data_IF_846515844125
#
_entry.id   IF_846515844125
#
_cell.length_a   1.000
_cell.length_b   1.000
_cell.length_c   1.000
_cell.angle_alpha   90.00
_cell.angle_beta   90.00
_cell.angle_gamma   90.00
#
_symmetry.space_group_name_H-M   'P 1'
#
loop_
_entity.id
_entity.type
_entity.pdbx_description
1 polymer ?
#
# COMPACT_ATOMS: atom_id res chain seq x y z
N UNK A 1 49.84 -28.77 -19.17
CA UNK A 1 49.35 -27.58 -19.62
C UNK A 1 47.90 -27.36 -19.97
N UNK A 2 47.33 -26.57 -19.91
CA UNK A 2 45.85 -25.86 -20.42
C UNK A 2 45.13 -27.19 -20.65
N UNK A 3 43.72 -26.66 -20.43
CA UNK A 3 42.88 -25.91 -19.93
C UNK A 3 41.21 -25.90 -19.69
N UNK A 4 41.16 -26.20 -18.31
CA UNK A 4 39.65 -26.14 -17.75
C UNK A 4 38.83 -24.70 -18.58
N UNK A 5 37.85 -25.26 -19.84
CA UNK A 5 36.82 -24.38 -19.75
C UNK A 5 35.37 -24.26 -19.38
N UNK A 6 35.67 -23.35 -17.79
CA UNK A 6 34.69 -23.37 -17.43
C UNK A 6 33.64 -22.25 -18.32
N UNK A 7 32.36 -22.94 -18.81
CA UNK A 7 31.48 -21.69 -19.47
C UNK A 7 31.14 -20.82 -18.23
N UNK A 8 31.50 -19.39 -18.59
CA UNK A 8 31.17 -18.24 -17.84
C UNK A 8 30.05 -18.26 -18.75
N UNK A 9 28.71 -18.74 -16.95
CA UNK A 9 26.82 -18.52 -17.37
C UNK A 9 27.20 -16.79 -17.14
N UNK A 10 26.51 -16.26 -18.23
CA UNK A 10 27.14 -14.54 -17.96
C UNK A 10 25.21 -14.35 -17.06
N UNK A 11 25.57 -14.13 -16.27
CA UNK A 11 24.58 -13.84 -14.93
C UNK A 11 24.28 -12.33 -15.76
N UNK A 12 22.80 -12.64 -16.64
CA UNK A 12 22.49 -11.27 -16.53
C UNK A 12 21.84 -10.25 -15.66
N UNK A 13 22.51 -8.79 -15.48
CA UNK A 13 22.22 -8.30 -13.92
C UNK A 13 20.66 -7.44 -14.20
N UNK A 14 20.10 -7.80 -14.90
CA UNK A 14 18.68 -7.34 -14.74
C UNK A 14 18.11 -7.79 -13.30
N UNK A 15 18.79 -7.67 -12.49
CA UNK A 15 17.97 -7.66 -11.09
C UNK A 15 16.81 -6.71 -10.40
N UNK A 16 15.53 -7.58 -11.13
CA UNK A 16 14.63 -6.95 -10.37
C UNK A 16 15.19 -6.41 -9.02
N UNK A 17 15.72 -5.05 -8.69
CA UNK A 17 16.14 -4.86 -6.90
C UNK A 17 15.20 -4.96 -6.67
N UNK A 18 14.79 -5.76 -5.77
CA UNK A 18 13.77 -6.13 -4.05
C UNK A 18 14.86 -4.90 -3.68
N UNK A 19 14.15 -3.16 -3.68
CA UNK A 19 14.90 -2.34 -2.84
C UNK A 19 14.32 -2.31 -1.42
N UNK A 20 14.88 -3.40 -0.76
CA UNK A 20 14.24 -3.44 0.71
C UNK A 20 14.57 -2.64 1.48
N UNK A 21 13.94 -1.30 2.36
CA UNK A 21 14.28 -0.47 2.44
C UNK A 21 14.99 -0.27 4.02
N UNK A 22 15.81 0.09 4.19
CA UNK A 22 17.12 0.08 5.07
C UNK A 22 16.53 0.59 6.22
N UNK A 23 16.93 0.42 7.40
CA UNK A 23 16.46 0.18 8.96
C UNK A 23 15.80 1.74 9.17
N UNK A 24 16.65 2.64 8.89
CA UNK A 24 16.18 4.25 8.87
C UNK A 24 14.78 4.57 8.25
N UNK A 25 14.86 3.60 6.83
CA UNK A 25 13.53 3.92 6.17
C UNK A 25 12.06 3.48 6.98
N UNK A 26 12.54 1.91 7.31
CA UNK A 26 11.62 0.69 8.40
C UNK A 26 11.30 1.96 9.16
N UNK A 27 12.45 2.31 10.11
CA UNK A 27 11.98 2.86 11.30
C UNK A 27 10.87 3.91 10.69
N UNK A 28 11.42 4.77 9.92
CA UNK A 28 10.33 5.99 9.71
C UNK A 28 8.71 5.91 9.39
N UNK A 29 8.85 4.79 8.91
CA UNK A 29 7.37 4.55 7.83
C UNK A 29 6.59 3.72 9.26
N UNK A 30 5.18 4.68 8.80
CA UNK A 30 4.09 4.58 10.51
C UNK A 30 4.43 5.78 11.25
N UNK A 31 5.64 6.40 11.37
CA UNK A 31 5.71 7.38 12.34
C UNK A 31 4.84 8.48 11.58
N UNK A 32 4.75 9.54 13.13
CA UNK A 32 3.94 10.67 13.18
C UNK A 32 5.19 11.58 11.18
N UNK A 33 4.02 12.35 10.89
CA UNK A 33 5.13 13.13 9.83
C UNK A 33 5.70 14.03 10.30
N UNK A 34 5.48 15.00 11.23
CA UNK A 34 6.65 15.83 12.26
C UNK A 34 7.93 15.05 12.47
N UNK A 35 7.41 13.51 12.79
CA UNK A 35 8.77 12.63 13.08
C UNK A 35 9.77 13.07 11.66
N UNK A 36 11.24 13.73 12.49
CA UNK A 36 12.43 14.18 11.59
C UNK A 36 12.83 12.98 10.67
N UNK A 37 12.77 13.30 9.52
CA UNK A 37 13.70 12.24 8.10
C UNK A 37 14.83 12.05 8.29
N UNK A 38 15.67 11.08 8.45
CA UNK A 38 16.80 10.79 8.72
C UNK A 38 17.79 11.45 7.09
N UNK A 39 18.68 11.30 7.09
CA UNK A 39 19.52 11.87 6.42
C UNK A 39 19.75 11.77 4.84
N UNK A 40 19.69 10.32 4.47
CA UNK A 40 19.67 9.95 3.86
C UNK A 40 18.64 10.72 2.74
N UNK A 41 17.12 11.33 2.63
CA UNK A 41 16.15 11.43 2.26
C UNK A 41 16.07 12.53 1.44
N UNK A 42 16.04 12.61 0.37
CA UNK A 42 16.20 13.82 -0.43
C UNK A 42 14.79 14.18 -0.94
N UNK A 43 14.52 15.16 -0.66
CA UNK A 43 13.14 15.85 -1.50
C UNK A 43 13.03 15.34 -3.10
N UNK A 44 11.87 15.44 -3.53
CA UNK A 44 11.73 15.09 -4.72
C UNK A 44 10.39 15.62 -5.50
N UNK A 45 9.48 16.00 -4.36
CA UNK A 45 8.14 16.63 -4.64
C UNK A 45 6.61 16.47 -4.16
N UNK A 46 5.92 16.96 -4.59
CA UNK A 46 4.73 16.91 -3.06
C UNK A 46 3.60 16.21 -4.41
N UNK A 47 2.54 15.69 -3.77
CA UNK A 47 1.03 15.48 -3.98
C UNK A 47 0.20 16.05 -4.06
N UNK A 48 -0.36 16.67 -4.57
CA UNK A 48 -1.48 17.77 -4.62
C UNK A 48 -2.76 17.14 -5.55
N UNK A 49 -4.01 17.26 -4.76
CA UNK A 49 -5.05 17.13 -5.10
C UNK A 49 -5.82 18.52 -5.49
N UNK A 50 -7.42 18.19 -5.86
CA UNK A 50 -8.42 18.90 -5.42
C UNK A 50 -8.58 19.71 -6.87
N UNK A 51 -9.24 20.66 -6.81
CA UNK A 51 -8.94 21.89 -8.08
C UNK A 51 -8.00 23.32 -8.06
N UNK A 52 -7.84 23.82 -8.98
CA UNK A 52 -6.67 24.88 -9.11
C UNK A 52 -7.40 25.80 -7.84
N UNK A 53 -8.77 26.51 -7.62
CA UNK A 53 -9.24 27.10 -6.70
C UNK A 53 -8.99 26.55 -5.42
N UNK A 54 -8.80 25.25 -5.17
CA UNK A 54 -8.56 25.05 -3.43
C UNK A 54 -8.04 23.67 -3.58
N UNK A 55 -6.26 23.90 -3.84
CA UNK A 55 -5.70 23.04 -3.63
C UNK A 55 -5.65 22.31 -2.32
N UNK A 56 -5.55 20.71 -2.29
CA UNK A 56 -5.02 19.68 -1.07
C UNK A 56 -3.81 19.44 -1.20
N UNK A 57 -2.85 19.48 -0.69
CA UNK A 57 -1.75 19.07 -0.43
C UNK A 57 -1.69 17.49 0.47
N UNK A 58 -1.44 16.14 -0.14
CA UNK A 58 -1.80 15.10 0.85
C UNK A 58 -0.53 14.58 1.28
N UNK A 59 0.72 15.07 0.91
CA UNK A 59 1.93 14.22 0.83
C UNK A 59 3.27 15.30 0.35
N UNK A 60 4.28 15.56 0.91
CA UNK A 60 5.83 15.51 0.38
C UNK A 60 6.74 14.08 0.23
N UNK A 61 7.18 13.77 -0.96
CA UNK A 61 7.82 13.02 -1.61
C UNK A 61 9.22 12.51 -1.36
N UNK A 62 9.72 12.04 -1.25
CA UNK A 62 10.85 11.55 -0.73
C UNK A 62 11.77 10.54 -1.61
N UNK A 63 13.17 10.72 -2.00
CA UNK A 63 13.73 9.17 -2.25
C UNK A 63 15.18 9.15 -1.41
N UNK A 64 15.20 7.92 -0.52
CA UNK A 64 16.35 6.97 0.32
C UNK A 64 17.68 7.42 -1.02
N UNK A 65 18.39 7.82 -1.15
CA UNK A 65 19.70 7.45 -2.07
C UNK A 65 20.30 6.45 -1.35
N UNK A 66 20.55 6.00 -0.33
CA UNK A 66 21.33 4.67 0.59
C UNK A 66 20.21 3.14 -0.26
N UNK A 67 18.63 3.37 -0.17
CA UNK A 67 18.11 2.24 -0.28
C UNK A 67 17.42 2.08 -1.94
N UNK A 68 17.07 3.42 -2.32
CA UNK A 68 16.06 3.27 -3.34
C UNK A 68 14.74 3.67 -3.13
N UNK A 69 14.21 3.53 -1.64
CA UNK A 69 13.14 2.97 -1.31
C UNK A 69 12.65 4.27 -1.55
N UNK A 70 11.38 4.70 -1.78
CA UNK A 70 10.18 5.76 -2.30
C UNK A 70 9.81 5.49 -0.85
N UNK A 71 9.63 6.79 -0.08
CA UNK A 71 8.50 7.81 1.36
C UNK A 71 7.97 8.76 1.16
N UNK A 72 6.74 8.54 2.17
CA UNK A 72 5.89 9.98 1.79
C UNK A 72 5.72 10.34 3.27
N UNK A 73 5.61 12.14 3.23
CA UNK A 73 5.23 12.60 4.26
C UNK A 73 4.25 13.07 4.38
N UNK A 74 2.72 12.41 4.82
CA UNK A 74 1.54 12.02 4.70
C UNK A 74 1.28 13.66 5.24
N UNK A 75 0.31 14.43 5.29
CA UNK A 75 -0.25 15.48 5.32
C UNK A 75 -1.98 14.75 6.05
N UNK A 76 -2.52 15.45 7.21
CA UNK A 76 -3.85 15.15 7.67
C UNK A 76 -4.58 14.70 6.58
N UNK A 77 -4.55 15.16 5.43
CA UNK A 77 -5.27 14.85 4.09
C UNK A 77 -4.89 13.76 3.02
N UNK A 78 -3.50 13.44 3.41
CA UNK A 78 -3.10 12.01 3.17
C UNK A 78 -3.90 10.75 3.12
N UNK A 79 -2.57 9.75 2.70
CA UNK A 79 -3.23 8.46 3.04
C UNK A 79 -1.88 7.20 2.80
N UNK A 80 -1.80 6.90 4.42
CA UNK A 80 -2.52 7.06 5.54
C UNK A 80 -2.25 8.66 6.19
N UNK A 81 -2.97 9.28 7.02
CA UNK A 81 -3.27 10.52 7.21
C UNK A 81 -2.65 10.34 8.52
N UNK A 82 -1.53 11.85 8.25
CA UNK A 82 -0.52 12.25 9.48
C UNK A 82 1.04 11.33 9.46
N UNK A 83 1.14 10.56 8.87
CA UNK A 83 1.91 9.40 8.87
C UNK A 83 3.13 9.46 7.89
N UNK A 84 4.47 9.25 8.41
CA UNK A 84 5.40 8.90 7.02
C UNK A 84 4.47 7.14 6.57
N UNK A 85 4.80 7.12 5.30
CA UNK A 85 4.95 5.49 4.46
C UNK A 85 5.59 5.22 3.89
N UNK A 86 5.92 4.09 3.55
CA UNK A 86 6.63 3.67 2.42
C UNK A 86 5.80 3.35 1.01
N UNK A 87 6.45 3.94 0.11
CA UNK A 87 5.50 3.29 -1.30
C UNK A 87 6.47 2.02 -2.13
N UNK A 88 5.23 1.30 -1.70
CA UNK A 88 5.86 -0.04 -2.61
C UNK A 88 6.19 0.22 -3.87
N UNK A 89 6.97 -0.67 -4.83
CA UNK A 89 7.65 -0.49 -5.65
C UNK A 89 6.47 -0.65 -7.17
N UNK A 90 6.37 0.84 -7.57
CA UNK A 90 5.30 0.52 -8.83
C UNK A 90 4.65 -0.54 -9.54
N UNK A 91 3.54 -1.07 -9.23
CA UNK A 91 3.17 -2.41 -9.61
C UNK A 91 2.44 -3.36 -8.62
N UNK A 92 1.07 -2.22 -9.04
CA UNK A 92 -0.22 -2.47 -8.52
C UNK A 92 -0.22 -1.71 -6.82
N UNK A 93 -1.13 -0.79 -7.18
CA UNK A 93 -1.59 -0.46 -5.55
C UNK A 93 -2.13 -1.76 -4.80
N UNK A 94 -2.18 -2.18 -4.12
CA UNK A 94 -2.29 -2.60 -3.09
C UNK A 94 -3.39 -1.98 -2.56
N UNK A 95 -4.51 -2.02 -3.29
CA UNK A 95 -5.94 -1.85 -2.74
C UNK A 95 -6.27 -3.37 -1.80
N UNK A 96 -5.72 -3.04 -1.15
CA UNK A 96 -6.38 -3.57 0.17
C UNK A 96 -7.75 -2.92 0.32
N UNK A 97 -8.42 -2.67 -0.93
CA UNK A 97 -9.71 -2.72 -0.40
C UNK A 97 -10.10 -4.03 0.88
N UNK A 98 -10.45 -3.90 1.83
CA UNK A 98 -11.12 -4.56 3.41
C UNK A 98 -12.59 -4.38 2.22
N UNK A 99 -12.71 -5.36 1.15
CA UNK A 99 -14.30 -5.33 0.28
C UNK A 99 -14.71 -6.75 1.46
N UNK A 100 -14.61 -7.15 2.48
CA UNK A 100 -15.13 -7.96 3.18
C UNK A 100 -16.66 -7.61 3.75
N UNK A 101 -17.53 -6.66 3.14
CA UNK A 101 -18.63 -6.12 3.52
C UNK A 101 -19.65 -5.76 1.95
N UNK A 102 -19.99 -7.12 1.21
CA UNK A 102 -21.21 -7.72 1.27
C UNK A 102 -21.10 -8.57 0.77
N UNK A 103 -22.17 -10.06 1.56
CA UNK A 103 -22.85 -11.22 1.06
C UNK A 103 -23.14 -11.97 2.16
N UNK A 104 -23.68 -10.86 3.13
CA UNK A 104 -24.47 -12.04 4.33
C UNK A 104 -25.45 -11.26 4.96
N UNK A 105 -26.47 -10.91 3.95
CA UNK A 105 -27.86 -10.55 3.83
C UNK A 105 -28.61 -10.63 2.95
N UNK A 106 -28.65 -11.60 2.07
CA UNK A 106 -29.24 -12.32 1.17
C UNK A 106 -30.06 -13.26 1.55
N UNK A 107 -29.28 -13.99 1.64
CA UNK A 107 -29.81 -15.36 2.61
C UNK A 107 -30.74 -15.69 3.56
N UNK A 108 -30.90 -14.78 4.59
CA UNK A 108 -31.16 -14.51 5.94
C UNK A 108 -32.84 -14.46 5.45
N UNK A 109 -33.28 -13.21 4.33
CA UNK A 109 -34.91 -12.87 4.55
C UNK A 109 -36.04 -14.36 3.70
N UNK A 110 -35.24 -14.89 2.96
CA UNK A 110 -35.79 -15.95 1.93
C UNK A 110 -36.32 -17.08 3.13
N UNK A 111 -35.25 -17.45 4.16
CA UNK A 111 -35.59 -18.44 5.20
C UNK A 111 -36.81 -18.06 6.23
N UNK A 112 -37.06 -16.78 6.33
CA UNK A 112 -37.78 -16.32 6.92
C UNK A 112 -39.49 -16.52 7.25
N UNK A 113 -39.54 -15.99 5.37
CA UNK A 113 -40.80 -15.95 4.72
C UNK A 113 -40.97 -17.40 4.29
N UNK A 114 -40.56 -18.32 4.22
CA UNK A 114 -40.87 -19.83 4.19
C UNK A 114 -41.19 -20.96 5.90
N UNK A 115 -40.73 -19.86 6.87
CA UNK A 115 -40.95 -20.25 8.32
C UNK A 115 -42.27 -20.18 8.55
N UNK A 116 -42.87 -18.83 8.16
CA UNK A 116 -43.74 -17.64 8.45
C UNK A 116 -45.07 -18.69 7.44
N UNK A 117 -44.93 -19.11 6.63
CA UNK A 117 -46.37 -19.70 5.66
C UNK A 117 -46.57 -21.27 5.76
N UNK A 118 -45.23 -21.78 6.83
CA UNK A 118 -45.51 -23.19 7.22
C UNK A 118 -46.52 -22.87 8.62
N UNK A 119 -46.30 -21.86 9.20
CA UNK A 119 -46.58 -22.13 10.73
C UNK A 119 -48.49 -21.49 10.09
N UNK A 120 -49.14 -20.92 9.72
CA UNK A 120 -50.36 -20.45 8.99
C UNK A 120 -51.39 -21.89 8.61
N UNK A 121 -50.46 -22.82 8.31
CA UNK A 121 -51.07 -24.52 8.26
C UNK A 121 -51.52 -25.09 8.78
N UNK A 122 -51.12 -25.19 10.57
CA UNK A 122 -51.39 -25.40 11.52
C UNK A 122 -52.24 -24.77 12.93
N UNK A 123 -53.32 -24.42 12.12
CA UNK A 123 -54.62 -24.28 13.12
C UNK A 123 -56.15 -24.64 12.27
N UNK A 124 -56.56 -25.21 12.33
CA UNK A 124 -57.38 -26.50 11.90
C UNK A 124 -57.90 -27.76 12.64
#
# INVERSE_FOLDING_TARGET
MHLTVRKRTAVNPRRRNNMNPCKACMRLNGQHSETRPHGDLRLEGTGVFGTPREPIRRYVQYRCHTCGSWLRQNTERGDPAGLWSLQAPSGRASVTRDETLKDEHAGRAVEWLKNTIESAKGTG
#
